data_IF_162546974189
#
_entry.id   IF_162546974189
#
_cell.length_a   1.000
_cell.length_b   1.000
_cell.length_c   1.000
_cell.angle_alpha   90.00
_cell.angle_beta   90.00
_cell.angle_gamma   90.00
#
_symmetry.space_group_name_H-M   'P 1'
#
loop_
_entity.id
_entity.type
_entity.pdbx_description
1 polymer ?
#
# COMPACT_ATOMS: atom_id res chain seq x y z
N UNK A 1 9.94 3.42 -4.12
CA UNK A 1 9.22 2.93 -5.22
C UNK A 1 8.21 1.89 -5.14
N UNK A 2 7.41 1.39 -5.29
CA UNK A 2 6.66 0.18 -5.32
C UNK A 2 6.98 -1.13 -6.25
N UNK A 3 7.33 -2.07 -6.29
CA UNK A 3 7.69 -3.14 -7.07
C UNK A 3 6.39 -3.87 -8.01
N UNK A 4 6.32 -3.29 -9.00
CA UNK A 4 5.62 -3.83 -9.68
C UNK A 4 5.63 -4.61 -10.59
N UNK A 5 6.72 -5.64 -10.52
CA UNK A 5 7.20 -7.12 -11.54
C UNK A 5 6.07 -7.80 -11.30
N UNK A 6 5.65 -7.85 -9.82
CA UNK A 6 4.79 -9.20 -9.39
C UNK A 6 3.03 -9.15 -10.79
N UNK A 7 3.04 -7.83 -11.02
CA UNK A 7 1.59 -7.76 -12.20
C UNK A 7 1.74 -8.84 -13.14
N UNK A 8 2.65 -9.15 -13.59
CA UNK A 8 2.77 -10.06 -14.80
C UNK A 8 1.94 -11.36 -14.46
N UNK A 9 2.07 -11.85 -12.86
CA UNK A 9 1.25 -12.91 -12.66
C UNK A 9 0.28 -13.32 -12.30
N UNK A 10 -0.63 -11.76 -12.16
CA UNK A 10 -2.20 -12.05 -12.78
C UNK A 10 -2.45 -11.71 -14.19
N UNK A 11 -4.32 -12.37 -14.25
CA UNK A 11 -4.89 -11.92 -15.69
C UNK A 11 -4.39 -11.19 -16.68
N UNK A 12 -4.36 -10.83 -17.46
CA UNK A 12 -4.08 -9.89 -18.44
C UNK A 12 -4.71 -8.70 -18.48
N UNK A 13 -6.45 -8.99 -18.14
CA UNK A 13 -7.34 -7.97 -17.96
C UNK A 13 -7.25 -7.37 -16.49
N UNK A 14 -6.73 -8.21 -15.82
CA UNK A 14 -6.45 -7.36 -14.39
C UNK A 14 -5.59 -6.40 -14.21
N UNK A 15 -4.41 -7.07 -15.18
CA UNK A 15 -2.78 -6.65 -14.92
C UNK A 15 -3.47 -5.12 -15.84
N UNK A 16 -3.90 -4.92 -16.93
CA UNK A 16 -4.30 -3.56 -17.70
C UNK A 16 -4.99 -2.76 -17.05
N UNK A 17 -6.02 -3.42 -15.97
CA UNK A 17 -6.76 -2.63 -15.21
C UNK A 17 -6.30 -2.05 -13.94
N UNK A 18 -5.49 -3.20 -13.39
CA UNK A 18 -4.31 -2.38 -12.70
C UNK A 18 -3.55 -1.54 -12.61
N UNK A 19 -2.86 -1.37 -13.59
CA UNK A 19 -1.91 -1.19 -14.45
C UNK A 19 -2.20 0.89 -14.54
N UNK A 20 -3.52 0.79 -15.13
CA UNK A 20 -4.50 1.47 -15.55
C UNK A 20 -4.45 2.82 -14.47
N UNK A 21 -5.65 1.84 -13.03
CA UNK A 21 -5.65 2.37 -12.12
C UNK A 21 -4.45 3.39 -11.20
N UNK A 22 -3.23 2.48 -11.21
CA UNK A 22 -1.67 2.96 -10.68
C UNK A 22 -1.82 4.13 -11.13
N UNK A 23 -1.39 4.54 -12.83
CA UNK A 23 -0.91 5.35 -13.12
C UNK A 23 -1.70 6.76 -13.02
N UNK A 24 -3.53 6.63 -12.70
CA UNK A 24 -4.37 7.44 -12.25
C UNK A 24 -4.15 8.24 -11.06
N UNK A 25 -3.84 7.13 -10.05
CA UNK A 25 -3.58 7.29 -8.36
C UNK A 25 -2.53 8.28 -8.18
N UNK A 26 -1.42 7.74 -8.88
CA UNK A 26 0.31 8.76 -8.95
C UNK A 26 -0.57 9.53 -9.07
N UNK A 27 -0.80 9.44 -10.48
CA UNK A 27 -1.19 11.67 -10.60
C UNK A 27 -1.92 11.84 -9.92
N UNK A 28 -2.93 11.36 -9.51
CA UNK A 28 -3.77 12.00 -7.87
C UNK A 28 -2.97 12.63 -7.06
N UNK A 29 -2.34 11.82 -6.67
CA UNK A 29 -1.12 12.03 -5.48
C UNK A 29 -0.51 12.59 -5.55
N UNK A 30 0.24 12.78 -6.57
CA UNK A 30 0.99 13.64 -7.10
C UNK A 30 0.84 15.21 -7.25
N UNK A 31 -0.55 15.40 -7.40
CA UNK A 31 -1.40 16.73 -7.12
C UNK A 31 -1.33 17.03 -6.26
N UNK A 32 -2.11 16.66 -5.25
CA UNK A 32 -2.93 16.47 -3.70
C UNK A 32 -1.90 15.81 -2.39
N UNK A 33 -0.60 15.43 -2.65
CA UNK A 33 0.10 15.08 -1.70
C UNK A 33 1.87 16.07 -1.93
N UNK A 34 2.00 16.68 -1.07
CA UNK A 34 3.60 17.21 -1.51
C UNK A 34 4.67 16.07 -1.66
N UNK A 35 5.68 17.23 -3.01
CA UNK A 35 6.19 16.29 -2.60
C UNK A 35 7.63 15.70 -2.01
N UNK A 36 7.64 14.31 -1.86
CA UNK A 36 9.06 13.74 -1.17
C UNK A 36 10.44 13.98 -1.31
N UNK A 37 11.32 14.89 0.02
CA UNK A 37 12.11 15.39 -0.43
C UNK A 37 13.13 15.35 0.99
N UNK A 38 14.19 14.36 0.07
CA UNK A 38 15.14 13.68 1.76
C UNK A 38 15.55 14.72 2.81
N UNK A 39 15.75 15.99 2.02
CA UNK A 39 16.59 16.92 2.87
C UNK A 39 15.59 18.37 3.16
N UNK A 40 14.43 18.18 3.20
CA UNK A 40 13.77 19.20 3.35
C UNK A 40 12.13 18.88 4.01
N UNK A 41 11.77 17.68 3.79
CA UNK A 41 10.28 17.24 4.32
C UNK A 41 10.27 15.92 5.29
N UNK A 42 9.37 16.08 5.73
CA UNK A 42 8.90 14.50 6.18
C UNK A 42 7.65 14.76 6.13
N UNK A 43 7.00 13.27 5.48
CA UNK A 43 5.47 13.56 5.29
C UNK A 43 5.15 12.22 6.26
N UNK A 44 4.40 12.64 6.81
CA UNK A 44 3.34 11.62 7.96
C UNK A 44 2.13 11.59 7.57
N UNK A 45 1.60 10.11 7.47
CA UNK A 45 0.21 9.86 7.66
C UNK A 45 -0.38 9.23 8.47
N UNK A 46 -1.66 9.02 8.87
CA UNK A 46 -2.16 8.08 9.65
C UNK A 46 -3.41 7.57 8.93
N UNK A 47 -3.88 6.03 8.48
CA UNK A 47 -4.94 6.18 7.53
C UNK A 47 -5.14 4.45 8.78
N UNK A 48 -6.69 4.98 9.34
CA UNK A 48 -7.78 3.84 9.59
C UNK A 48 -8.48 3.18 7.99
N UNK A 49 -7.63 1.79 7.74
CA UNK A 49 -7.98 0.49 6.79
C UNK A 49 -8.74 -0.06 7.58
N UNK A 50 -9.99 0.10 7.70
CA UNK A 50 -11.04 -0.89 8.20
C UNK A 50 -10.67 -2.46 8.06
N UNK A 51 -11.12 -3.00 8.92
CA UNK A 51 -10.91 -4.02 9.10
C UNK A 51 -9.86 -5.18 7.62
N UNK A 52 -8.18 -4.46 8.13
CA UNK A 52 -7.14 -5.16 7.00
C UNK A 52 -7.11 -6.27 6.90
N UNK A 53 -7.75 -7.50 5.91
CA UNK A 53 -7.86 -8.44 5.51
C UNK A 53 -8.50 -9.46 6.91
N UNK A 54 -9.85 -9.09 7.28
CA UNK A 54 -10.24 -10.11 7.93
C UNK A 54 -11.09 -10.79 7.62
N UNK A 55 -11.50 -12.18 8.10
CA UNK A 55 -11.99 -13.33 7.97
C UNK A 55 -13.40 -12.48 7.60
N UNK A 56 -13.82 -11.60 8.15
CA UNK A 56 -15.87 -11.37 7.42
C UNK A 56 -16.18 -10.81 6.28
N UNK A 57 -14.74 -9.98 5.53
CA UNK A 57 -14.69 -9.47 4.40
C UNK A 57 -14.06 -9.94 3.42
N UNK A 58 -12.92 -10.92 3.53
CA UNK A 58 -12.24 -11.37 3.03
C UNK A 58 -11.22 -11.12 2.56
N UNK A 59 -9.93 -12.09 1.70
CA UNK A 59 -8.79 -11.33 1.73
C UNK A 59 -9.16 -10.01 0.49
N UNK A 60 -8.54 -9.11 0.58
CA UNK A 60 -8.73 -7.68 -0.62
C UNK A 60 -7.40 -8.45 -2.01
N UNK A 61 -8.13 -8.37 -3.04
CA UNK A 61 -7.67 -8.47 -4.40
C UNK A 61 -6.44 -8.11 -4.45
N UNK A 62 -5.69 -8.54 -5.57
CA UNK A 62 -4.06 -7.87 -5.99
C UNK A 62 -4.34 -6.68 -6.00
N UNK A 63 -5.08 -5.99 -6.88
CA UNK A 63 -5.19 -4.68 -7.40
C UNK A 63 -5.45 -3.24 -5.87
N UNK A 64 -6.13 -3.98 -5.49
CA UNK A 64 -6.32 -3.33 -3.75
C UNK A 64 -5.12 -3.20 -2.94
N UNK A 65 -4.63 -4.44 -3.15
CA UNK A 65 -2.81 -3.99 -2.32
C UNK A 65 -1.85 -3.32 -3.21
N UNK A 66 -2.01 -3.30 -4.70
CA UNK A 66 -1.13 -2.57 -5.04
C UNK A 66 -1.37 -1.33 -4.84
N UNK A 67 -3.16 -1.03 -4.88
CA UNK A 67 -3.44 0.60 -4.97
C UNK A 67 -2.37 0.81 -3.19
N UNK A 68 -3.02 0.51 -2.26
CA UNK A 68 -2.39 0.48 -1.05
C UNK A 68 -0.99 0.84 -0.76
N UNK A 69 -0.39 -0.77 -1.35
CA UNK A 69 1.45 0.59 -1.79
C UNK A 69 1.22 1.44 -2.49
N UNK A 70 0.52 2.02 -2.91
CA UNK A 70 1.18 3.11 -4.13
C UNK A 70 1.08 4.54 -3.74
N UNK A 71 -0.23 4.44 -2.41
CA UNK A 71 -0.27 5.49 -1.50
C UNK A 71 0.63 5.51 -0.12
N UNK A 72 0.98 4.52 0.17
CA UNK A 72 1.75 4.37 1.42
C UNK A 72 3.21 4.91 0.88
N UNK A 73 3.75 4.90 -0.44
CA UNK A 73 5.08 5.00 -1.23
C UNK A 73 5.20 6.57 -1.05
N UNK A 74 3.79 7.24 -1.29
CA UNK A 74 4.00 8.76 -1.17
C UNK A 74 4.07 9.29 0.06
N UNK A 75 4.25 8.80 1.06
CA UNK A 75 4.40 9.34 2.78
C UNK A 75 6.18 8.83 3.04
N UNK A 76 6.52 9.12 4.21
CA UNK A 76 8.12 8.39 4.77
C UNK A 76 7.94 7.43 5.72
N UNK A 77 6.48 7.89 7.15
CA UNK A 77 6.03 7.27 7.90
C UNK A 77 4.25 6.90 7.73
N UNK A 78 3.86 6.08 7.69
CA UNK A 78 2.34 5.97 8.04
C UNK A 78 2.17 4.79 9.00
N UNK A 79 1.09 6.02 9.47
CA UNK A 79 0.69 4.83 11.26
C UNK A 79 -0.55 4.19 10.31
N UNK A 80 -1.01 2.92 10.47
CA UNK A 80 -1.73 1.95 9.98
C UNK A 80 -3.12 1.98 11.41
N UNK A 81 -4.44 1.86 11.06
CA UNK A 81 -5.31 1.44 12.09
C UNK A 81 -6.13 0.56 11.74
N UNK A 82 -6.84 -0.38 12.58
CA UNK A 82 -7.58 -1.47 12.61
C UNK A 82 -6.91 -2.90 11.81
N UNK A 83 -5.62 -2.61 11.78
CA UNK A 83 -4.91 -4.16 11.75
C UNK A 83 -5.29 -5.18 12.30
N UNK A 84 -5.72 -6.10 11.62
CA UNK A 84 -6.45 -7.64 12.70
C UNK A 84 -4.76 -8.21 12.96
N UNK A 85 -5.36 -9.24 14.03
CA UNK A 85 -4.00 -10.35 14.44
C UNK A 85 -3.59 -11.38 13.18
N UNK A 86 -4.36 -10.88 12.15
CA UNK A 86 -3.93 -11.65 10.81
C UNK A 86 -2.96 -10.77 9.98
N UNK A 87 -1.81 -10.87 9.97
CA UNK A 87 -0.76 -9.80 9.40
C UNK A 87 -0.67 -10.20 7.56
N UNK A 88 -0.86 -11.05 7.78
CA UNK A 88 -0.75 -11.45 6.11
C UNK A 88 -1.09 -10.57 4.63
N UNK A 89 -1.87 -9.46 5.18
CA UNK A 89 -2.19 -8.32 3.99
C UNK A 89 -1.22 -7.68 4.32
N UNK A 90 -0.87 -7.00 5.13
CA UNK A 90 -0.01 -6.47 5.39
C UNK A 90 2.14 -6.41 5.19
N UNK A 91 1.75 -8.16 4.99
CA UNK A 91 2.92 -8.18 4.55
C UNK A 91 2.79 -8.77 2.76
N UNK A 92 1.53 -8.58 2.09
CA UNK A 92 1.36 -8.49 0.99
C UNK A 92 1.98 -7.01 0.31
N UNK A 93 1.43 -6.31 1.00
CA UNK A 93 1.53 -4.81 0.59
C UNK A 93 2.75 -4.27 1.18
N UNK A 94 3.63 -5.27 2.07
CA UNK A 94 5.45 -4.75 2.50
C UNK A 94 5.82 -5.39 1.03
N UNK A 95 5.39 -6.67 0.61
CA UNK A 95 6.27 -7.59 -0.61
C UNK A 95 6.43 -6.18 -2.04
N UNK A 96 5.14 -5.63 -2.08
CA UNK A 96 5.09 -4.95 -3.12
C UNK A 96 5.87 -3.56 -3.16
N UNK A 97 5.74 -2.77 -1.72
CA UNK A 97 6.50 -2.20 -1.04
C UNK A 97 8.25 -2.01 -1.25
N UNK A 98 8.81 -3.38 -1.18
CA UNK A 98 9.76 -3.32 -1.18
C UNK A 98 11.28 -3.66 -0.28
N UNK A 99 12.14 -3.65 0.07
CA UNK A 99 13.22 -3.63 1.07
C UNK A 99 13.29 -1.97 1.74
N UNK A 100 13.12 -0.87 1.31
CA UNK A 100 12.99 -0.17 1.54
C UNK A 100 12.03 0.66 2.73
N UNK A 101 10.93 -0.18 2.99
CA UNK A 101 9.95 -0.09 3.88
C UNK A 101 10.39 -1.00 5.42
N UNK A 102 10.00 -0.62 6.59
CA UNK A 102 9.83 -1.63 7.46
C UNK A 102 8.42 -1.04 8.19
N UNK A 103 8.37 -2.25 8.91
CA UNK A 103 7.08 -2.50 9.61
C UNK A 103 7.64 -2.67 10.90
N UNK A 104 6.86 -2.17 11.60
CA UNK A 104 6.65 -2.06 13.26
C UNK A 104 5.05 -2.11 13.92
N UNK A 105 5.05 -3.19 14.75
CA UNK A 105 3.60 -3.24 15.39
C UNK A 105 4.21 -4.14 16.82
N UNK A 106 2.38 -3.36 17.28
CA UNK A 106 2.51 -3.72 18.78
C UNK A 106 1.94 -5.33 18.98
N UNK A 107 2.43 -6.02 19.33
CA UNK A 107 1.75 -7.34 19.59
C UNK A 107 0.46 -7.46 20.61
N UNK A 108 -0.56 -7.77 20.23
CA UNK A 108 -2.13 -7.86 20.39
C UNK A 108 -2.28 -9.34 21.65
N UNK A 109 -1.77 -9.09 22.93
CA UNK A 109 -2.13 -9.64 24.01
C UNK A 109 -3.49 -10.14 24.33
#
# INVERSE_FOLDING_TARGET
>A
MPYYQYLRMVSETERKRTAAGLLRLKTALANSVPNKTISSNLLIATWNIREFDSKSYGRRSEEAIYYIAEIIDHFDLVAIQEINENLEGVYRVRQILGSQWRIIYTDTT
#
